data_IF_466284607462
#
_entry.id   IF_466284607462
#
_cell.length_a   1.000
_cell.length_b   1.000
_cell.length_c   1.000
_cell.angle_alpha   90.00
_cell.angle_beta   90.00
_cell.angle_gamma   90.00
#
_symmetry.space_group_name_H-M   'P 1'
#
loop_
_entity.id
_entity.type
_entity.pdbx_description
1 polymer ?
#
# COMPACT_ATOMS: atom_id res chain seq x y z
N UNK A 1 37.93 -15.88 25.69
CA UNK A 1 36.30 -16.29 26.00
C UNK A 1 35.28 -15.03 26.61
N UNK A 2 36.53 -14.12 27.57
CA UNK A 2 35.30 -12.93 27.51
C UNK A 2 34.92 -11.51 26.68
N UNK A 3 36.50 -11.50 25.68
CA UNK A 3 35.97 -10.53 24.51
C UNK A 3 35.44 -11.08 23.34
N UNK A 4 35.31 -12.69 22.99
CA UNK A 4 34.25 -13.27 22.43
C UNK A 4 33.01 -13.04 22.40
N UNK A 5 32.96 -12.50 24.10
CA UNK A 5 31.51 -12.71 24.44
C UNK A 5 30.67 -11.01 24.48
N UNK A 6 32.23 -9.98 24.52
CA UNK A 6 31.29 -9.16 24.11
C UNK A 6 31.51 -8.50 23.14
N UNK A 7 32.19 -9.07 21.83
CA UNK A 7 31.78 -8.57 20.93
C UNK A 7 30.40 -9.44 20.24
N UNK A 8 29.97 -10.37 20.46
CA UNK A 8 28.39 -11.19 20.36
C UNK A 8 27.42 -10.17 21.00
N UNK A 9 27.84 -9.63 22.19
CA UNK A 9 26.39 -8.58 22.74
C UNK A 9 26.58 -7.26 21.93
N UNK A 10 27.40 -6.93 21.89
CA UNK A 10 27.59 -5.96 21.03
C UNK A 10 27.12 -6.16 19.32
N UNK A 11 27.24 -6.97 18.94
CA UNK A 11 26.02 -7.49 17.81
C UNK A 11 24.58 -7.14 18.01
N UNK A 12 24.25 -8.33 18.85
CA UNK A 12 23.18 -8.19 19.21
C UNK A 12 22.57 -6.91 19.79
N UNK A 13 23.34 -6.28 20.83
CA UNK A 13 22.55 -4.69 21.02
C UNK A 13 22.32 -4.27 19.93
N UNK A 14 22.99 -3.91 18.65
CA UNK A 14 23.42 -3.00 17.22
C UNK A 14 22.01 -4.14 16.76
N UNK A 15 21.82 -5.32 16.85
CA UNK A 15 20.80 -6.15 15.67
C UNK A 15 19.30 -5.43 16.63
N UNK A 16 19.27 -5.57 17.56
CA UNK A 16 18.20 -4.99 18.84
C UNK A 16 17.62 -3.75 18.27
N UNK A 17 18.74 -2.69 18.64
CA UNK A 17 18.56 -1.35 17.74
C UNK A 17 18.30 -1.65 16.91
N UNK A 18 18.42 -2.27 15.53
CA UNK A 18 18.35 -1.87 14.47
C UNK A 18 16.81 -2.65 13.91
N UNK A 19 16.51 -3.52 14.46
CA UNK A 19 15.10 -4.03 14.59
C UNK A 19 14.57 -3.26 15.01
N UNK A 20 14.28 -2.53 16.64
CA UNK A 20 13.24 -1.56 16.87
C UNK A 20 13.17 -0.41 15.84
N UNK A 21 14.80 0.14 15.28
CA UNK A 21 14.50 1.34 14.91
C UNK A 21 13.46 0.79 13.56
N UNK A 22 13.90 -0.32 12.96
CA UNK A 22 12.93 -0.84 11.68
C UNK A 22 11.60 -0.75 12.37
N UNK A 23 11.11 -1.40 13.37
CA UNK A 23 9.52 -1.47 14.04
C UNK A 23 9.10 0.12 13.61
N UNK A 24 10.10 0.89 14.36
CA UNK A 24 9.36 2.71 14.70
C UNK A 24 9.14 2.65 13.23
N UNK A 25 9.82 2.64 12.26
CA UNK A 25 10.23 3.34 10.87
C UNK A 25 8.67 2.59 10.09
N UNK A 26 8.46 1.52 10.76
CA UNK A 26 7.22 0.56 9.95
C UNK A 26 5.84 1.30 10.67
N UNK A 27 5.57 2.00 11.80
CA UNK A 27 5.11 2.07 12.36
C UNK A 27 4.60 4.03 12.00
N UNK A 28 5.95 4.55 11.66
CA UNK A 28 5.55 5.74 11.26
C UNK A 28 4.87 5.47 9.62
N UNK A 29 5.49 4.64 8.78
CA UNK A 29 5.13 4.05 7.55
C UNK A 29 4.01 4.09 7.68
N UNK A 30 2.93 3.33 8.73
CA UNK A 30 1.57 3.15 9.08
C UNK A 30 0.93 4.10 9.40
N UNK A 31 1.49 5.20 9.65
CA UNK A 31 0.70 6.12 10.36
C UNK A 31 0.67 7.04 8.98
N UNK A 32 1.53 6.92 8.60
CA UNK A 32 1.63 8.39 7.07
C UNK A 32 0.71 7.89 5.95
N UNK A 33 0.34 6.30 5.90
CA UNK A 33 -0.27 5.70 4.99
C UNK A 33 -1.60 6.14 5.72
N UNK A 34 -1.97 5.65 6.66
CA UNK A 34 -3.33 6.53 7.75
C UNK A 34 -3.96 7.75 7.13
N UNK A 35 -2.93 8.23 7.24
CA UNK A 35 -2.99 10.00 7.32
C UNK A 35 -2.95 10.25 5.62
N UNK A 36 -2.71 9.58 5.07
CA UNK A 36 -2.76 9.88 3.50
C UNK A 36 -3.79 9.72 2.94
N UNK A 37 -4.64 8.56 3.28
CA UNK A 37 -5.79 7.95 3.41
C UNK A 37 -7.04 8.75 3.56
N UNK A 38 -6.53 9.39 5.32
CA UNK A 38 -7.76 9.74 5.56
C UNK A 38 -7.98 11.40 4.61
N UNK A 39 -6.70 11.86 4.40
CA UNK A 39 -6.80 13.43 3.49
C UNK A 39 -7.47 13.32 2.19
N UNK A 40 -6.88 12.01 1.52
CA UNK A 40 -7.58 12.01 -0.05
C UNK A 40 -9.27 11.62 0.56
N UNK A 41 -9.48 10.60 1.46
CA UNK A 41 -10.99 10.54 1.85
C UNK A 41 -11.71 12.10 1.84
N UNK A 42 -10.76 12.80 2.90
CA UNK A 42 -11.76 14.49 2.69
C UNK A 42 -11.52 15.35 1.53
N UNK A 43 -10.64 15.38 0.86
CA UNK A 43 -10.90 16.09 -0.04
C UNK A 43 -12.05 15.70 -0.80
N UNK A 44 -12.21 14.58 -1.06
CA UNK A 44 -13.25 13.46 -1.90
C UNK A 44 -14.40 13.97 -1.38
N UNK A 45 -14.60 14.00 0.24
CA UNK A 45 -15.54 14.56 0.87
C UNK A 45 -16.33 15.84 0.62
N UNK A 46 -15.24 16.73 0.35
CA UNK A 46 -16.06 18.21 0.00
C UNK A 46 -15.94 18.12 -1.60
N UNK A 47 -16.68 17.36 -1.92
CA UNK A 47 -16.44 17.53 -3.08
C UNK A 47 -15.36 18.04 -4.49
N UNK A 48 -14.15 17.88 -4.14
CA UNK A 48 -13.09 17.61 -4.90
C UNK A 48 -12.90 16.15 -5.56
N UNK A 49 -12.83 16.45 -7.28
CA UNK A 49 -13.03 15.52 -8.32
C UNK A 49 -11.18 14.49 -7.66
N UNK A 50 -11.60 13.37 -7.75
CA UNK A 50 -10.73 12.34 -7.41
C UNK A 50 -9.14 12.19 -8.42
N UNK A 51 -8.92 13.07 -9.08
CA UNK A 51 -8.29 12.98 -10.00
C UNK A 51 -7.30 14.22 -9.08
N UNK A 52 -7.74 15.12 -9.00
CA UNK A 52 -7.53 16.68 -8.58
C UNK A 52 -7.17 16.30 -7.12
N UNK A 53 -7.96 15.55 -5.95
CA UNK A 53 -7.43 14.72 -4.83
C UNK A 53 -6.37 14.28 -5.04
N UNK A 54 -6.37 13.53 -5.54
CA UNK A 54 -4.97 12.72 -6.01
C UNK A 54 -3.74 13.33 -6.23
N UNK A 55 -4.16 13.94 -7.40
CA UNK A 55 -3.07 15.06 -7.85
C UNK A 55 -2.40 15.70 -6.67
N UNK A 56 -2.92 16.29 -6.12
CA UNK A 56 -2.57 17.34 -5.16
C UNK A 56 -1.50 16.64 -4.10
N UNK A 57 -2.30 15.35 -3.65
CA UNK A 57 -1.66 14.55 -2.45
C UNK A 57 -0.12 13.91 -3.17
N UNK A 58 -0.22 13.11 -4.11
CA UNK A 58 0.63 12.71 -4.77
C UNK A 58 2.08 14.16 -5.22
N UNK A 59 1.51 15.27 -5.65
CA UNK A 59 2.00 16.34 -6.37
C UNK A 59 3.14 17.00 -5.18
N UNK A 60 2.12 17.41 -4.20
CA UNK A 60 2.65 17.52 -2.69
C UNK A 60 3.98 16.68 -2.36
N UNK A 61 3.68 15.43 -1.99
CA UNK A 61 4.48 14.49 -1.29
C UNK A 61 5.90 13.92 -2.66
N UNK A 62 5.29 14.54 -3.80
CA UNK A 62 6.67 14.27 -4.86
C UNK A 62 7.35 15.67 -4.47
N UNK A 63 6.81 16.54 -4.60
CA UNK A 63 7.77 17.77 -4.20
C UNK A 63 8.14 18.09 -2.52
N UNK A 64 7.48 17.13 -1.45
CA UNK A 64 8.92 17.06 -0.53
C UNK A 64 9.47 16.49 -0.46
N UNK A 65 9.85 15.04 -1.45
CA UNK A 65 10.25 13.99 -1.90
C UNK A 65 11.79 14.55 -2.62
N UNK A 66 11.66 15.74 -3.13
CA UNK A 66 12.57 16.28 -3.82
C UNK A 66 13.99 16.72 -3.40
N UNK A 67 14.09 17.01 -1.87
CA UNK A 67 15.20 17.07 -1.02
C UNK A 67 15.95 15.87 -1.01
N UNK A 68 14.99 14.83 -0.23
CA UNK A 68 15.61 13.27 -0.48
C UNK A 68 16.29 12.88 -1.40
N UNK A 69 15.82 13.17 -2.64
CA UNK A 69 16.15 12.93 -3.81
C UNK A 69 17.41 13.26 -4.09
N UNK A 70 17.62 15.25 -4.08
CA UNK A 70 18.66 15.38 -4.31
C UNK A 70 20.13 14.90 -2.81
N UNK A 71 19.56 14.16 -2.03
CA UNK A 71 20.60 13.94 -0.79
C UNK A 71 20.91 12.66 -1.20
N UNK A 72 19.95 11.71 -2.00
CA UNK A 72 20.14 9.93 -1.65
C UNK A 72 20.14 9.31 -3.06
N UNK A 73 19.55 10.48 -3.71
CA UNK A 73 19.08 9.72 -5.64
C UNK A 73 20.72 9.92 -6.43
N UNK A 74 21.73 9.97 -6.01
CA UNK A 74 23.12 10.14 -6.75
C UNK A 74 23.11 8.33 -6.83
N UNK A 75 22.82 7.38 -6.70
CA UNK A 75 23.23 6.07 -7.17
C UNK A 75 21.91 5.92 -8.40
N UNK A 76 20.55 6.34 -8.34
CA UNK A 76 19.65 6.53 -9.10
C UNK A 76 20.22 6.97 -10.99
N UNK A 77 21.43 8.17 -10.75
CA UNK A 77 21.97 8.54 -11.89
C UNK A 77 23.10 7.60 -12.24
N UNK A 78 23.64 7.04 -11.53
CA UNK A 78 25.08 6.37 -11.64
C UNK A 78 25.16 5.80 -13.20
N UNK A 79 23.52 5.21 -13.25
CA UNK A 79 23.65 4.54 -14.66
C UNK A 79 22.69 4.60 -15.49
N UNK A 80 22.49 4.78 -17.14
CA UNK A 80 21.47 4.21 -17.65
C UNK A 80 20.67 2.96 -17.76
N UNK A 81 21.42 2.22 -16.70
CA UNK A 81 20.59 0.55 -16.25
C UNK A 81 19.12 1.06 -15.14
N UNK A 82 20.16 2.28 -14.19
CA UNK A 82 19.90 1.98 -12.91
C UNK A 82 18.52 3.37 -12.79
N UNK A 83 19.15 3.95 -13.87
CA UNK A 83 17.74 5.38 -14.39
C UNK A 83 16.46 4.53 -15.00
N UNK A 84 16.92 3.62 -16.01
CA UNK A 84 15.97 3.19 -16.40
C UNK A 84 15.27 2.44 -15.52
N UNK A 85 15.58 1.76 -14.64
CA UNK A 85 14.67 0.42 -13.82
C UNK A 85 13.78 1.65 -12.90
N UNK A 86 14.51 2.91 -12.47
CA UNK A 86 13.97 3.79 -11.31
C UNK A 86 12.83 4.42 -12.77
N UNK A 87 13.01 4.51 -13.39
CA UNK A 87 12.12 5.33 -14.23
C UNK A 87 10.74 4.23 -14.69
N UNK A 88 11.08 3.27 -15.06
CA UNK A 88 10.32 1.83 -15.22
C UNK A 88 9.02 1.76 -14.01
N UNK A 89 9.89 1.46 -12.79
CA UNK A 89 9.43 1.35 -11.33
C UNK A 89 8.20 2.27 -11.44
N UNK A 90 8.65 3.65 -11.37
CA UNK A 90 7.59 5.07 -11.14
C UNK A 90 6.64 5.25 -12.41
N UNK A 91 6.48 4.83 -13.46
CA UNK A 91 5.63 5.13 -14.35
C UNK A 91 4.82 3.67 -14.38
N UNK A 92 5.47 2.63 -14.48
CA UNK A 92 4.66 1.33 -14.96
C UNK A 92 3.76 1.20 -13.95
N UNK A 93 4.38 0.37 -12.65
CA UNK A 93 3.84 0.00 -11.15
C UNK A 93 3.34 0.85 -10.33
N UNK A 94 3.56 2.05 -10.46
CA UNK A 94 3.34 3.20 -9.76
C UNK A 94 2.04 3.82 -10.82
N UNK A 95 2.54 4.74 -11.58
CA UNK A 95 1.61 5.70 -12.05
C UNK A 95 0.87 4.77 -12.82
N UNK A 96 0.94 4.38 -13.52
CA UNK A 96 0.16 3.23 -14.66
C UNK A 96 -0.64 2.42 -13.78
N UNK A 97 -0.42 1.60 -12.70
CA UNK A 97 -1.39 0.59 -11.75
C UNK A 97 -1.99 1.57 -11.08
N UNK A 98 -2.00 2.75 -10.63
CA UNK A 98 -2.76 3.90 -9.90
C UNK A 98 -4.05 4.66 -11.40
N UNK A 99 -3.46 4.50 -12.30
CA UNK A 99 -4.62 5.01 -13.62
C UNK A 99 -5.25 3.82 -13.60
N UNK A 100 -5.33 2.62 -13.53
CA UNK A 100 -5.78 1.30 -14.18
C UNK A 100 -6.73 1.31 -12.80
N UNK A 101 -6.27 1.53 -11.82
CA UNK A 101 -6.95 0.96 -10.65
C UNK A 101 -7.76 2.35 -10.35
N UNK A 102 -8.02 3.50 -10.38
CA UNK A 102 -8.86 4.64 -10.68
C UNK A 102 -9.57 4.47 -12.08
N UNK A 103 -9.30 4.03 -12.95
CA UNK A 103 -10.76 3.18 -13.83
C UNK A 103 -11.40 2.29 -13.28
N UNK A 104 -10.93 1.27 -13.09
CA UNK A 104 -11.37 0.38 -12.17
C UNK A 104 -12.52 0.76 -11.46
N UNK A 105 -12.33 1.54 -10.73
CA UNK A 105 -13.48 2.18 -9.33
C UNK A 105 -14.02 3.12 -10.07
N UNK A 106 -14.34 2.60 -11.32
CA UNK A 106 -16.02 3.37 -12.44
C UNK A 106 -16.36 2.00 -12.49
N UNK A 107 -15.59 1.42 -12.50
CA UNK A 107 -17.02 -0.22 -12.80
C UNK A 107 -16.94 -1.28 -11.54
N UNK A 108 -16.43 -1.31 -10.69
CA UNK A 108 -16.41 -1.75 -9.80
C UNK A 108 -16.77 -1.52 -8.00
N UNK A 109 -16.99 -1.73 -7.43
CA UNK A 109 -17.51 -1.49 -5.87
C UNK A 109 -16.18 -1.09 -5.12
N UNK A 110 -15.86 -0.20 -4.40
CA UNK A 110 -14.46 -0.07 -3.75
C UNK A 110 -14.61 -1.28 -2.68
N UNK A 111 -15.21 -1.88 -1.92
CA UNK A 111 -15.06 -3.11 -1.80
C UNK A 111 -14.96 -4.31 -2.62
N UNK A 112 -14.94 -4.38 -3.61
CA UNK A 112 -14.52 -5.30 -4.68
C UNK A 112 -13.01 -5.08 -5.13
N UNK A 113 -12.89 -3.76 -5.19
CA UNK A 113 -11.38 -3.59 -5.70
C UNK A 113 -10.32 -3.66 -4.24
N UNK A 114 -10.77 -3.45 -3.18
CA UNK A 114 -9.83 -3.93 -2.22
C UNK A 114 -9.70 -5.24 -1.98
N UNK A 115 -10.93 -6.07 -2.30
CA UNK A 115 -11.17 -7.31 -2.21
C UNK A 115 -10.13 -8.08 -3.01
N UNK A 116 -10.54 -7.39 -4.21
CA UNK A 116 -8.98 -8.31 -5.25
C UNK A 116 -7.42 -7.43 -5.23
N UNK A 117 -6.95 -6.62 -4.43
CA UNK A 117 -6.07 -5.71 -4.04
C UNK A 117 -5.62 -6.88 -3.00
N UNK A 118 -6.43 -7.81 -2.08
CA UNK A 118 -6.00 -8.66 -1.46
C UNK A 118 -5.12 -9.86 -2.43
N UNK A 119 -5.42 -9.89 -3.51
CA UNK A 119 -4.64 -10.68 -4.19
C UNK A 119 -2.99 -10.51 -4.99
N UNK A 120 -2.84 -9.24 -4.48
CA UNK A 120 -2.09 -8.28 -5.23
C UNK A 120 -0.59 -9.29 -4.37
N UNK A 121 -0.46 -9.48 -2.83
CA UNK A 121 0.65 -10.15 -1.80
C UNK A 121 0.85 -10.86 -2.33
N UNK A 122 -0.08 -12.25 -2.62
CA UNK A 122 -0.30 -13.59 -3.22
C UNK A 122 0.87 -13.96 -4.57
N UNK A 123 -0.21 -12.97 -5.60
CA UNK A 123 0.37 -12.75 -7.10
C UNK A 123 2.39 -12.34 -6.54
N UNK A 124 2.33 -11.39 -5.95
CA UNK A 124 3.40 -11.04 -5.79
C UNK A 124 4.77 -12.11 -5.23
N UNK A 125 3.89 -12.48 -3.86
CA UNK A 125 4.87 -13.56 -3.75
C UNK A 125 5.07 -14.88 -4.24
N UNK A 126 4.07 -14.99 -5.30
CA UNK A 126 4.49 -16.18 -6.58
C UNK A 126 5.74 -15.72 -7.15
N UNK A 127 5.54 -14.35 -7.67
CA UNK A 127 6.20 -13.93 -8.65
C UNK A 127 7.07 -13.60 -8.03
N UNK A 128 7.68 -13.65 -7.28
CA UNK A 128 8.87 -13.89 -6.41
C UNK A 128 9.84 -14.87 -6.30
N UNK A 129 8.90 -16.03 -6.44
CA UNK A 129 9.35 -17.23 -6.49
C UNK A 129 9.78 -17.56 -8.23
N UNK A 130 9.06 -16.96 -8.84
CA UNK A 130 9.04 -17.65 -10.28
C UNK A 130 10.40 -16.82 -10.47
N UNK A 131 10.56 -15.06 -10.57
CA UNK A 131 11.26 -14.56 -11.11
C UNK A 131 12.57 -13.81 -10.83
N UNK A 132 12.33 -13.99 -9.29
CA UNK A 132 13.29 -13.64 -8.39
C UNK A 132 14.03 -14.76 -7.68
N UNK A 133 13.92 -16.17 -7.98
CA UNK A 133 14.11 -17.13 -7.91
C UNK A 133 14.01 -18.00 -6.13
N UNK A 134 13.02 -16.86 -5.76
CA UNK A 134 13.13 -17.16 -4.05
C UNK A 134 12.46 -18.07 -3.40
N UNK A 135 12.81 -18.92 -2.23
CA UNK A 135 12.33 -20.30 -1.45
C UNK A 135 11.17 -19.79 -1.19
N UNK A 136 9.92 -19.59 -0.49
CA UNK A 136 8.95 -19.44 0.37
C UNK A 136 9.02 -20.62 1.17
N UNK A 137 9.25 -20.33 2.64
CA UNK A 137 8.67 -21.51 3.21
C UNK A 137 7.68 -22.21 3.69
N UNK A 138 7.24 -23.18 4.35
CA UNK A 138 5.63 -23.43 4.27
C UNK A 138 5.24 -22.11 5.23
N UNK A 139 5.15 -21.93 5.79
CA UNK A 139 4.29 -20.91 6.37
C UNK A 139 4.39 -20.07 5.23
N UNK A 140 5.15 -19.63 4.70
CA UNK A 140 4.92 -18.76 3.22
C UNK A 140 3.67 -18.92 2.38
N UNK A 141 3.55 -20.47 2.14
CA UNK A 141 2.58 -21.18 1.57
C UNK A 141 1.38 -21.25 2.10
N UNK A 142 1.53 -21.27 3.34
CA UNK A 142 0.10 -21.47 4.20
C UNK A 142 -0.46 -20.03 4.24
N UNK A 143 0.43 -19.27 3.99
CA UNK A 143 -0.32 -17.30 3.97
C UNK A 143 -0.65 -17.11 2.31
N UNK A 144 -0.27 -17.42 2.08
CA UNK A 144 -0.59 -17.48 0.56
C UNK A 144 -2.08 -18.32 0.19
N UNK A 145 -2.14 -19.64 0.60
CA UNK A 145 -3.25 -20.43 0.80
C UNK A 145 -4.41 -19.86 1.39
N UNK A 146 -4.51 -19.05 2.35
CA UNK A 146 -4.92 -18.50 3.78
C UNK A 146 -5.71 -16.85 2.91
N UNK A 147 -5.12 -16.16 2.40
CA UNK A 147 -5.76 -15.10 1.22
C UNK A 147 -6.33 -15.75 0.16
N UNK A 148 -6.06 -16.84 -0.48
CA UNK A 148 -6.82 -17.19 -1.12
C UNK A 148 -8.26 -18.00 -0.62
N UNK A 149 -8.35 -18.76 0.29
CA UNK A 149 -9.36 -19.06 0.92
C UNK A 149 -10.27 -17.67 1.81
N UNK A 150 -9.91 -16.44 1.88
CA UNK A 150 -10.48 -15.43 2.40
C UNK A 150 -11.39 -14.80 1.27
N UNK A 151 -10.59 -14.74 0.14
CA UNK A 151 -11.02 -14.07 -1.18
C UNK A 151 -12.07 -14.64 -1.44
N UNK A 152 -12.04 -16.09 -1.43
CA UNK A 152 -13.16 -17.07 -2.03
C UNK A 152 -14.39 -17.04 -1.13
N UNK A 153 -14.53 -17.12 0.16
CA UNK A 153 -15.14 -17.12 1.27
C UNK A 153 -15.85 -15.24 1.17
N UNK A 154 -15.29 -14.32 0.48
CA UNK A 154 -15.73 -12.40 0.44
C UNK A 154 -16.58 -12.92 -1.21
N UNK A 155 -15.74 -13.82 -2.12
CA UNK A 155 -16.34 -13.86 -3.16
C UNK A 155 -17.70 -14.70 -3.21
N UNK A 156 -18.04 -15.70 -2.63
CA UNK A 156 -19.43 -16.08 -2.17
C UNK A 156 -20.26 -15.72 -1.57
N UNK A 157 -19.98 -14.84 0.04
CA UNK A 157 -20.75 -14.10 0.85
C UNK A 157 -22.08 -13.08 -0.17
N UNK A 158 -23.39 -13.59 0.57
CA UNK A 158 -24.34 -12.50 -0.21
C UNK A 158 -23.71 -11.06 0.81
N UNK A 159 -23.80 -10.38 -0.60
CA UNK A 159 -23.45 -8.67 -0.50
C UNK A 159 -24.55 -8.24 0.49
N UNK A 160 -24.23 -8.54 2.06
CA UNK A 160 -25.48 -7.61 2.41
C UNK A 160 -25.39 -5.99 2.43
N UNK A 161 -26.95 -5.94 1.82
CA UNK A 161 -27.23 -4.72 1.17
C UNK A 161 -27.31 -3.75 2.32
N UNK A 162 -26.88 -2.61 2.32
CA UNK A 162 -27.10 -1.25 2.60
C UNK A 162 -28.68 -1.42 3.74
N UNK A 163 -28.23 -0.84 4.82
CA UNK A 163 -29.50 -0.97 5.69
C UNK A 163 -29.86 0.67 5.11
N UNK A 164 -31.42 0.43 4.00
CA UNK A 164 -31.39 1.93 3.72
C UNK A 164 -32.49 2.74 4.63
N UNK A 165 -31.82 3.95 5.36
CA UNK A 165 -32.75 4.65 6.37
C UNK A 165 -33.99 4.73 6.44
N UNK A 166 -35.08 4.67 7.27
CA UNK A 166 -35.89 5.19 7.38
C UNK A 166 -36.53 5.96 7.03
N UNK A 167 -37.47 5.62 5.80
CA UNK A 167 -38.32 6.93 4.72
C UNK A 167 -38.75 8.10 6.16
N UNK A 168 -38.05 9.26 6.12
CA UNK A 168 -38.45 10.90 7.28
C UNK A 168 -40.12 10.73 6.23
N UNK A 169 -41.15 10.69 7.29
CA UNK A 169 -42.58 10.64 6.49
C UNK A 169 -42.51 12.83 6.06
N UNK A 170 -42.59 12.94 5.19
CA UNK A 170 -42.96 14.01 4.91
C UNK A 170 -44.33 14.71 5.61
N UNK A 171 -43.79 15.72 6.25
CA UNK A 171 -44.11 16.29 7.08
C UNK A 171 -45.37 17.04 6.37
N UNK A 172 -46.48 16.86 6.16
CA UNK A 172 -47.30 17.61 5.25
C UNK A 172 -47.23 18.71 5.61
N UNK A 173 -46.86 19.66 5.05
CA UNK A 173 -47.30 21.04 4.70
C UNK A 173 -48.40 21.46 4.12
N UNK A 174 -49.52 21.36 4.98
CA UNK A 174 -50.94 22.19 5.15
C UNK A 174 -51.38 23.15 5.92
N UNK A 175 -50.76 24.26 5.20
CA UNK A 175 -51.38 25.30 5.96
C UNK A 175 -52.23 26.21 4.57
#
# INVERSE_FOLDING_TARGET
MAMLRAATMHDAAADTAGMLAGVGLGLLAGVTYALYSWSAHRLMGHGIGRAAAMGSVFGLGGLALLPVLALTGAPLLASPQAFTVGAYMALVPMFLGYVLFGLGLTRISASTATTLTLAEPAVAAVLAVIVVGERLPLLGWLGIAGIGLSLLVLALAPSRREVEPPAVPDVVTTA
#
